data_IF_262000934588
#
_entry.id   IF_262000934588
#
_cell.length_a   1.000
_cell.length_b   1.000
_cell.length_c   1.000
_cell.angle_alpha   90.00
_cell.angle_beta   90.00
_cell.angle_gamma   90.00
#
_symmetry.space_group_name_H-M   'P 1'
#
loop_
_entity.id
_entity.type
_entity.pdbx_description
1 polymer ?
#
# COMPACT_ATOMS: atom_id res chain seq x y z
N UNK A 1 16.05 -19.50 -5.44
CA UNK A 1 15.46 -18.04 -4.75
C UNK A 1 14.40 -17.71 -5.91
N UNK A 2 13.46 -16.87 -6.14
CA UNK A 2 12.30 -16.17 -7.04
C UNK A 2 13.10 -15.29 -8.00
N UNK A 3 13.50 -15.55 -8.90
CA UNK A 3 13.73 -14.54 -9.81
C UNK A 3 13.91 -12.95 -9.14
N UNK A 4 14.25 -11.92 -9.30
CA UNK A 4 13.97 -10.20 -9.10
C UNK A 4 13.52 -10.37 -10.29
N UNK A 5 12.52 -9.20 -10.57
CA UNK A 5 12.37 -8.15 -11.72
C UNK A 5 13.20 -7.27 -12.08
N UNK A 6 13.76 -7.03 -13.15
CA UNK A 6 14.87 -5.74 -13.15
C UNK A 6 13.70 -4.36 -14.37
N UNK A 7 13.96 -3.66 -13.80
CA UNK A 7 13.21 -2.63 -14.25
C UNK A 7 14.20 -0.80 -14.00
N UNK A 8 14.06 -0.26 -14.88
CA UNK A 8 14.54 1.05 -14.71
C UNK A 8 13.69 2.27 -14.02
N UNK A 9 14.64 3.18 -12.96
CA UNK A 9 14.66 4.17 -11.98
C UNK A 9 13.03 4.82 -12.68
N UNK A 10 13.02 5.25 -13.77
CA UNK A 10 11.77 5.82 -14.02
C UNK A 10 10.57 4.42 -13.43
N UNK A 11 10.55 3.38 -14.12
CA UNK A 11 9.58 2.81 -14.39
C UNK A 11 9.28 2.29 -12.72
N UNK A 12 10.17 2.53 -11.67
CA UNK A 12 10.21 1.93 -10.31
C UNK A 12 9.68 3.23 -9.91
N UNK A 13 9.76 4.70 -10.24
CA UNK A 13 9.29 5.51 -9.52
C UNK A 13 7.64 5.84 -9.70
N UNK A 14 7.46 5.83 -11.16
CA UNK A 14 5.97 5.65 -11.34
C UNK A 14 5.19 4.55 -11.13
N UNK A 15 5.86 3.48 -10.52
CA UNK A 15 4.87 1.88 -10.14
C UNK A 15 4.97 2.55 -8.66
N UNK A 16 5.69 2.72 -8.46
CA UNK A 16 5.58 3.54 -6.61
C UNK A 16 4.79 4.69 -5.78
N UNK A 17 4.51 5.20 -7.04
CA UNK A 17 3.79 6.39 -6.90
C UNK A 17 2.22 6.09 -7.44
N UNK A 18 2.43 5.01 -8.16
CA UNK A 18 0.50 4.75 -8.77
C UNK A 18 0.32 3.67 -7.44
N UNK A 19 1.26 3.44 -7.05
CA UNK A 19 0.99 1.99 -5.81
C UNK A 19 0.62 2.96 -4.49
N UNK A 20 1.10 3.85 -4.35
CA UNK A 20 0.80 4.99 -3.02
C UNK A 20 -0.40 5.42 -3.34
N UNK A 21 -1.11 6.09 -4.74
CA UNK A 21 -2.01 6.41 -4.92
C UNK A 21 -3.37 5.75 -4.71
N UNK A 22 -3.10 4.51 -5.29
CA UNK A 22 -4.49 3.46 -5.58
C UNK A 22 -4.53 3.15 -3.89
N UNK A 23 -3.48 2.83 -3.25
CA UNK A 23 -3.43 2.82 -1.80
C UNK A 23 -4.29 3.91 -0.52
N UNK A 24 -4.07 5.25 -1.27
CA UNK A 24 -4.66 6.29 -0.74
C UNK A 24 -6.21 6.34 -0.65
N UNK A 25 -6.63 6.22 -2.24
CA UNK A 25 -7.49 5.93 -2.42
C UNK A 25 -8.42 4.46 -1.97
N UNK A 26 -7.38 3.77 -1.32
CA UNK A 26 -8.44 2.66 -0.63
C UNK A 26 -8.76 1.03 -1.95
N UNK A 27 -7.96 1.87 -3.19
CA UNK A 27 -8.38 0.78 -4.06
C UNK A 27 -7.44 -0.52 -3.90
N UNK A 28 -8.17 -1.29 -4.12
CA UNK A 28 -7.08 -2.92 -4.43
C UNK A 28 -5.98 -2.99 -6.11
N UNK A 29 -5.09 -3.85 -6.02
CA UNK A 29 -4.72 -3.88 -7.01
C UNK A 29 -5.27 -4.77 -8.02
N UNK A 30 -6.44 -5.67 -7.62
CA UNK A 30 -7.53 -6.21 -8.36
C UNK A 30 -8.26 -5.25 -8.90
N UNK A 31 -9.14 -4.54 -8.40
CA UNK A 31 -9.92 -3.42 -8.90
C UNK A 31 -9.35 -2.66 -9.92
N UNK A 32 -8.27 -2.10 -9.69
CA UNK A 32 -7.32 -1.20 -10.29
C UNK A 32 -7.15 -1.64 -11.91
N UNK A 33 -6.75 -3.58 -11.59
CA UNK A 33 -6.54 -4.25 -12.71
C UNK A 33 -7.48 -4.32 -13.72
N UNK A 34 -8.77 -4.39 -13.09
CA UNK A 34 -10.29 -4.67 -13.61
C UNK A 34 -10.45 -3.35 -14.70
N UNK A 35 -10.02 -2.02 -13.46
CA UNK A 35 -10.46 -1.12 -14.81
C UNK A 35 -9.17 -0.55 -15.95
N UNK A 36 -8.23 -0.90 -15.67
CA UNK A 36 -7.02 -0.73 -16.89
C UNK A 36 -7.12 -1.69 -17.83
N UNK A 37 -7.24 -3.19 -17.51
CA UNK A 37 -7.10 -4.18 -18.53
C UNK A 37 -8.53 -4.49 -19.41
N UNK A 38 -7.94 -4.73 -20.82
CA UNK A 38 -8.77 -4.78 -22.14
C UNK A 38 -9.84 -5.60 -22.34
N UNK A 39 -9.40 -7.12 -21.53
CA UNK A 39 -9.75 -8.56 -21.52
C UNK A 39 -9.87 -8.71 -19.88
N UNK A 40 -9.68 -7.86 -19.30
CA UNK A 40 -10.69 -8.68 -18.18
C UNK A 40 -9.18 -9.08 -17.50
N UNK A 41 -8.36 -8.48 -16.92
CA UNK A 41 -7.31 -8.82 -16.51
C UNK A 41 -6.66 -9.06 -15.34
N UNK A 42 -7.79 -9.97 -14.06
CA UNK A 42 -7.60 -9.13 -12.79
C UNK A 42 -6.28 -8.90 -11.98
N UNK A 43 -5.19 -9.22 -12.45
CA UNK A 43 -3.81 -9.35 -12.08
C UNK A 43 -2.79 -8.66 -12.59
N UNK A 44 -3.22 -7.46 -13.49
CA UNK A 44 -2.11 -6.72 -14.28
C UNK A 44 -1.14 -5.66 -13.23
N UNK A 45 -1.51 -5.07 -12.36
CA UNK A 45 -1.64 -4.20 -11.11
C UNK A 45 -0.65 -4.94 -10.57
N UNK A 46 -1.37 -6.25 -9.83
CA UNK A 46 -0.59 -7.13 -8.86
C UNK A 46 0.86 -7.53 -9.75
N UNK A 47 0.61 -7.71 -10.43
CA UNK A 47 2.31 -8.20 -11.82
C UNK A 47 3.15 -7.06 -11.06
N UNK A 48 2.97 -5.92 -11.92
CA UNK A 48 3.13 -4.94 -12.64
C UNK A 48 3.83 -4.35 -11.05
N UNK A 49 3.30 -4.36 -9.59
CA UNK A 49 3.72 -4.22 -8.29
C UNK A 49 4.66 -5.18 -7.75
N UNK A 50 4.31 -6.54 -8.22
CA UNK A 50 5.49 -7.35 -7.55
C UNK A 50 6.85 -7.34 -8.12
N UNK A 51 7.61 -7.66 -6.93
CA UNK A 51 9.18 -7.70 -7.31
C UNK A 51 9.48 -9.34 -8.21
N UNK A 52 8.98 -10.00 -8.30
CA UNK A 52 8.99 -10.74 -9.42
C UNK A 52 8.75 -10.97 -10.52
N UNK A 53 8.34 -9.83 -11.15
CA UNK A 53 8.14 -10.04 -12.51
C UNK A 53 9.00 -7.90 -12.86
N UNK A 54 9.59 -8.52 -14.03
CA UNK A 54 9.83 -7.16 -15.10
C UNK A 54 8.75 -6.66 -15.60
N UNK A 55 7.08 -6.65 -15.41
CA UNK A 55 6.21 -5.62 -15.91
C UNK A 55 6.89 -4.50 -15.01
N UNK A 56 6.19 -3.37 -16.02
CA UNK A 56 5.52 -1.92 -15.50
C UNK A 56 4.51 -1.68 -16.31
N UNK A 57 4.51 -0.22 -15.87
CA UNK A 57 3.31 0.29 -16.96
C UNK A 57 3.47 0.35 -18.24
N UNK A 58 3.10 -0.01 -19.23
CA UNK A 58 3.10 0.84 -20.74
C UNK A 58 2.30 2.36 -20.72
N UNK A 59 2.82 2.95 -21.80
CA UNK A 59 1.74 4.21 -21.66
C UNK A 59 0.14 4.19 -21.82
N UNK A 60 0.12 3.07 -22.77
CA UNK A 60 -1.69 2.84 -22.78
C UNK A 60 -2.05 2.40 -20.88
N UNK A 61 -1.58 1.33 -20.44
CA UNK A 61 -2.24 1.55 -19.71
C UNK A 61 -1.91 1.98 -18.53
N UNK A 62 -0.74 2.63 -18.02
CA UNK A 62 -0.48 4.38 -17.03
C UNK A 62 -1.58 5.31 -17.60
N UNK A 63 -2.15 5.72 -19.00
CA UNK A 63 -3.18 6.64 -18.87
C UNK A 63 -4.13 6.47 -18.50
N UNK A 64 -4.49 4.61 -18.90
CA UNK A 64 -6.18 4.36 -17.78
C UNK A 64 -5.73 4.51 -16.68
N UNK A 65 -4.44 3.95 -15.84
CA UNK A 65 -4.71 3.86 -14.70
C UNK A 65 -4.70 5.53 -13.97
N UNK A 66 -3.67 6.37 -14.59
CA UNK A 66 -4.02 7.52 -14.13
C UNK A 66 -5.47 8.35 -13.85
N UNK A 67 -6.25 8.14 -15.04
CA UNK A 67 -7.33 8.32 -15.55
C UNK A 67 -8.28 7.98 -14.11
N UNK A 68 -8.44 6.08 -14.11
CA UNK A 68 -8.99 5.43 -12.57
C UNK A 68 -8.48 6.15 -11.35
N UNK A 69 -7.23 6.91 -10.77
CA UNK A 69 -6.81 7.44 -10.03
C UNK A 69 -7.31 8.78 -9.49
N UNK A 70 -8.26 9.25 -10.44
CA UNK A 70 -8.13 10.80 -10.28
C UNK A 70 -6.75 11.62 -10.64
N UNK A 71 -6.40 11.30 -11.80
CA UNK A 71 -4.61 12.27 -11.56
C UNK A 71 -4.60 12.48 -13.35
N UNK A 72 -3.28 12.77 -13.67
CA UNK A 72 -2.91 12.75 -15.19
C UNK A 72 -1.36 12.47 -14.83
N UNK A 73 -1.03 12.13 -16.44
CA UNK A 73 0.47 11.45 -16.66
C UNK A 73 1.12 12.70 -15.98
N UNK A 74 0.59 14.31 -15.48
CA UNK A 74 1.79 14.76 -15.29
C UNK A 74 2.37 14.61 -13.49
N UNK A 75 1.34 13.99 -12.86
CA UNK A 75 1.23 13.75 -11.63
C UNK A 75 1.94 12.76 -11.11
N UNK A 76 2.34 11.69 -12.15
CA UNK A 76 3.02 10.46 -11.96
C UNK A 76 4.49 10.45 -12.68
N UNK A 77 4.80 11.49 -13.32
CA UNK A 77 6.27 11.59 -13.96
C UNK A 77 7.15 12.41 -12.36
N UNK A 78 8.41 12.13 -12.22
CA UNK A 78 9.00 12.93 -11.37
C UNK A 78 9.32 14.06 -12.15
N UNK A 79 9.96 15.34 -10.93
CA UNK A 79 10.17 16.36 -11.06
C UNK A 79 11.52 17.25 -11.72
N UNK A 80 12.33 16.27 -11.43
CA UNK A 80 13.55 16.42 -11.92
C UNK A 80 13.75 14.96 -12.93
N UNK A 81 14.86 14.89 -13.77
CA UNK A 81 15.41 13.85 -14.25
C UNK A 81 15.99 12.82 -13.03
N UNK A 82 15.94 11.70 -13.52
CA UNK A 82 16.64 10.78 -12.88
C UNK A 82 18.22 9.92 -13.50
N UNK A 83 19.03 10.27 -12.55
CA UNK A 83 20.37 10.56 -13.19
C UNK A 83 20.68 9.20 -13.87
N UNK A 84 19.83 8.11 -13.56
CA UNK A 84 20.13 6.33 -14.05
C UNK A 84 18.92 5.83 -15.08
N UNK A 85 19.19 5.27 -15.90
CA UNK A 85 18.15 4.38 -17.28
C UNK A 85 18.63 3.21 -17.15
N UNK A 86 19.55 2.72 -16.55
CA UNK A 86 20.02 1.27 -16.15
C UNK A 86 19.17 0.65 -15.35
N UNK A 87 19.17 -0.48 -15.56
CA UNK A 87 17.86 -1.74 -15.10
C UNK A 87 18.78 -1.78 -13.36
N UNK A 88 18.20 -1.44 -12.95
CA UNK A 88 18.30 -2.06 -11.64
C UNK A 88 17.24 -3.37 -10.49
N UNK A 89 17.09 -4.01 -9.74
CA UNK A 89 16.24 -4.77 -8.63
C UNK A 89 15.22 -3.98 -8.53
N UNK A 90 14.23 -4.30 -8.88
CA UNK A 90 12.73 -3.60 -8.37
C UNK A 90 12.13 -4.20 -7.20
N UNK A 91 11.99 -3.40 -6.46
CA UNK A 91 11.64 -3.27 -5.24
C UNK A 91 9.87 -2.95 -4.99
N UNK A 92 9.49 -3.46 -4.13
CA UNK A 92 8.39 -2.95 -3.06
C UNK A 92 8.10 -2.96 -1.95
N UNK A 93 8.32 -1.40 -1.60
CA UNK A 93 8.92 -1.46 -0.54
C UNK A 93 7.39 -1.04 0.88
N UNK A 94 7.06 -1.87 1.59
CA UNK A 94 5.61 -1.74 1.83
C UNK A 94 5.32 0.01 2.62
N UNK A 95 6.08 0.80 2.55
CA UNK A 95 5.98 2.12 3.33
C UNK A 95 6.77 2.65 2.55
N UNK A 96 6.76 3.57 1.63
CA UNK A 96 7.46 4.68 0.69
C UNK A 96 7.40 5.90 2.07
N UNK A 97 8.30 6.91 1.81
CA UNK A 97 8.41 7.62 2.00
C UNK A 97 7.66 9.20 1.29
N UNK A 98 6.75 9.66 2.16
CA UNK A 98 5.79 10.46 1.91
C UNK A 98 4.12 10.16 1.32
N UNK A 99 4.62 8.58 1.61
CA UNK A 99 2.93 8.33 1.00
C UNK A 99 2.04 8.62 3.15
N UNK A 100 1.00 8.90 2.69
CA UNK A 100 -0.33 9.20 3.95
C UNK A 100 -0.12 8.23 5.04
N UNK A 101 -0.60 8.18 6.06
CA UNK A 101 -0.86 7.19 6.67
C UNK A 101 -2.69 6.43 6.15
N UNK A 102 -3.08 6.78 5.88
CA UNK A 102 -3.57 5.99 5.24
C UNK A 102 -3.19 4.84 3.72
N UNK A 103 -2.82 5.36 2.91
CA UNK A 103 -1.76 4.75 1.81
C UNK A 103 -1.09 3.60 3.01
N UNK A 104 -0.38 4.24 3.90
CA UNK A 104 0.84 3.09 4.43
C UNK A 104 -0.27 1.74 5.48
N UNK A 105 -1.22 2.34 6.09
CA UNK A 105 -2.21 1.69 6.40
C UNK A 105 -3.13 0.39 5.69
N UNK A 106 -3.42 0.58 4.40
CA UNK A 106 -4.11 0.16 3.18
C UNK A 106 -2.88 -1.13 2.54
N UNK A 107 -1.41 -0.33 2.77
CA UNK A 107 -0.40 -1.42 2.28
C UNK A 107 -0.12 -2.20 3.19
N UNK A 108 -0.28 -2.10 4.73
CA UNK A 108 -0.20 -3.03 5.64
C UNK A 108 -1.07 -3.95 5.82
N UNK A 109 -2.04 -3.32 5.60
CA UNK A 109 -3.20 -4.74 5.01
C UNK A 109 -3.04 -5.39 4.23
N UNK A 110 -2.74 -5.17 2.87
CA UNK A 110 -2.29 -5.98 1.76
C UNK A 110 -1.11 -6.71 2.13
N UNK A 111 0.03 -6.65 2.83
CA UNK A 111 0.58 -7.27 3.38
C UNK A 111 1.28 -8.47 3.93
N UNK A 112 -0.31 -8.99 5.00
CA UNK A 112 -0.74 -9.42 6.09
C UNK A 112 -0.45 -9.00 7.10
N UNK A 113 0.10 -7.32 7.61
CA UNK A 113 0.27 -7.09 9.15
C UNK A 113 -0.48 -7.45 9.61
N UNK A 114 -2.40 -7.19 9.30
CA UNK A 114 -3.34 -7.22 10.14
C UNK A 114 -3.65 -8.66 10.09
N UNK A 115 -3.40 -9.56 9.94
CA UNK A 115 -3.33 -11.20 9.97
C UNK A 115 -3.78 -11.52 11.35
N UNK A 116 -2.63 -10.89 12.29
CA UNK A 116 -2.94 -11.08 13.83
C UNK A 116 -3.27 -9.40 14.17
N UNK A 117 -4.15 -10.23 15.29
CA UNK A 117 -4.28 -8.29 16.02
C UNK A 117 -3.08 -7.99 16.57
N UNK A 118 -3.43 -6.52 16.28
CA UNK A 118 -1.82 -5.76 16.68
C UNK A 118 -2.72 -4.29 17.50
N UNK A 119 -1.72 -3.67 18.59
CA UNK A 119 -2.51 -2.43 18.90
C UNK A 119 -1.86 -1.29 18.32
N UNK A 120 -2.20 -0.11 18.39
CA UNK A 120 -1.85 1.21 17.60
C UNK A 120 -0.17 1.16 18.42
N UNK A 121 0.62 1.19 19.13
CA UNK A 121 1.87 0.84 19.47
C UNK A 121 2.39 0.16 18.28
N UNK A 122 2.05 -1.10 18.18
CA UNK A 122 2.90 -1.92 17.41
C UNK A 122 2.52 -1.82 15.96
N UNK A 123 1.37 -1.01 15.58
CA UNK A 123 1.27 -0.60 14.58
C UNK A 123 2.29 1.01 14.16
N UNK A 124 2.84 1.48 15.22
CA UNK A 124 3.26 2.64 15.08
C UNK A 124 5.08 2.40 14.95
N UNK A 125 5.06 1.40 15.91
CA UNK A 125 6.16 0.93 15.80
C UNK A 125 6.79 0.06 14.44
N UNK A 126 5.99 -0.83 13.75
CA UNK A 126 6.26 -1.42 12.43
C UNK A 126 6.02 -0.35 11.44
N UNK A 127 5.57 0.85 11.46
CA UNK A 127 5.84 1.95 10.43
C UNK A 127 6.93 2.21 10.54
N UNK A 128 7.32 2.49 12.02
CA UNK A 128 8.83 3.75 11.87
C UNK A 128 10.11 2.45 11.55
N UNK A 129 9.75 1.50 11.30
CA UNK A 129 11.27 0.75 11.13
C UNK A 129 11.44 0.39 9.43
N UNK A 130 10.15 1.34 8.97
CA UNK A 130 10.94 1.88 7.21
C UNK A 130 11.34 3.23 7.39
N UNK A 131 11.58 4.05 8.25
CA UNK A 131 12.31 5.15 7.91
C UNK A 131 13.11 5.32 8.98
N UNK A 132 14.40 6.20 8.88
CA UNK A 132 15.41 7.05 9.73
C UNK A 132 14.97 7.47 10.93
N UNK A 133 15.61 7.65 11.89
CA UNK A 133 15.17 8.31 13.19
C UNK A 133 14.73 9.65 13.34
N UNK A 134 15.37 10.24 12.41
CA UNK A 134 14.33 12.30 11.90
C UNK A 134 13.20 11.97 10.72
N UNK A 135 13.08 11.15 10.47
CA UNK A 135 11.79 10.96 9.70
C UNK A 135 10.67 10.05 10.68
N UNK A 136 11.06 9.40 11.45
CA UNK A 136 10.13 8.58 12.48
C UNK A 136 8.74 9.65 13.06
N UNK A 137 7.91 8.60 13.31
CA UNK A 137 6.53 9.75 13.75
C UNK A 137 6.65 9.05 15.11
N UNK A 138 7.30 9.62 16.39
CA UNK A 138 7.15 9.02 17.22
C UNK A 138 5.80 9.74 18.62
N UNK A 139 4.98 10.74 17.72
CA UNK A 139 3.88 11.42 18.54
C UNK A 139 2.11 10.65 17.35
N UNK A 140 2.76 10.48 16.29
CA UNK A 140 1.74 10.33 14.87
C UNK A 140 0.44 9.54 16.05
N UNK A 141 -0.57 10.22 15.91
CA UNK A 141 -2.00 9.10 16.16
C UNK A 141 -1.94 8.83 15.11
N UNK A 142 -2.21 7.02 14.70
CA UNK A 142 -2.97 6.47 14.16
C UNK A 142 -4.57 6.36 14.05
N UNK A 143 -4.64 6.48 15.28
CA UNK A 143 -6.16 6.57 15.50
C UNK A 143 -7.53 6.53 15.22
N UNK A 144 -7.10 8.12 14.64
CA UNK A 144 -8.19 8.34 13.63
C UNK A 144 -8.21 7.03 11.93
N UNK A 145 -6.95 7.04 11.20
CA UNK A 145 -7.19 5.99 10.40
C UNK A 145 -7.40 4.56 10.38
N UNK A 146 -6.86 4.40 11.75
CA UNK A 146 -7.60 2.89 11.93
C UNK A 146 -9.22 2.65 12.22
N UNK A 147 -9.20 3.46 12.99
CA UNK A 147 -11.06 3.77 13.13
C UNK A 147 -11.37 4.11 11.63
N UNK A 148 -10.98 4.75 10.85
CA UNK A 148 -11.72 4.99 9.41
C UNK A 148 -11.59 3.50 8.90
N UNK A 149 -10.56 2.86 8.89
CA UNK A 149 -10.57 1.08 8.31
C UNK A 149 -11.52 0.90 8.56
N UNK A 150 -11.51 0.87 10.23
CA UNK A 150 -12.88 0.08 10.86
C UNK A 150 -14.41 0.29 10.33
N UNK A 151 -14.33 1.65 10.14
CA UNK A 151 -15.39 2.09 9.61
C UNK A 151 -15.40 1.26 7.97
N UNK A 152 -14.55 1.49 7.54
CA UNK A 152 -14.56 1.06 5.70
C UNK A 152 -14.91 -0.51 6.00
N UNK A 153 -15.02 -0.94 7.20
CA UNK A 153 -15.54 -2.59 6.94
C UNK A 153 -13.76 -3.53 7.30
N UNK A 154 -12.93 -2.85 6.77
CA UNK A 154 -11.63 -3.83 6.55
C UNK A 154 -10.77 -4.33 8.13
N UNK A 155 -11.13 -3.88 8.78
CA UNK A 155 -10.56 -4.47 10.31
C UNK A 155 -11.81 -4.35 11.48
N UNK A 156 -11.40 -5.29 12.21
CA UNK A 156 -12.26 -5.27 13.49
C UNK A 156 -11.60 -5.42 14.26
N UNK A 157 -12.10 -4.33 15.41
CA UNK A 157 -11.72 -4.09 16.96
C UNK A 157 -11.85 -5.37 18.00
N UNK A 158 -10.77 -5.58 18.12
CA UNK A 158 -10.81 -6.61 19.54
C UNK A 158 -10.24 -6.15 20.95
N UNK A 159 -11.05 -6.19 22.16
CA UNK A 159 -10.69 -6.71 23.66
C UNK A 159 -8.99 -6.73 23.49
N UNK A 160 -8.40 -5.99 23.98
CA UNK A 160 -6.95 -6.84 24.64
C UNK A 160 -6.94 -7.23 25.62
N UNK A 161 -6.94 -8.44 26.21
CA UNK A 161 -6.50 -9.18 27.36
C UNK A 161 -6.10 -8.61 27.73
N UNK A 162 -6.38 -7.72 29.38
CA UNK A 162 -5.20 -7.27 30.59
C UNK A 162 -6.28 -7.36 31.89
N UNK A 163 -5.85 -7.04 33.02
CA UNK A 163 -6.24 -6.84 34.11
C UNK A 163 -6.77 -5.46 34.29
N UNK A 164 -8.16 -5.27 35.00
CA UNK A 164 -8.90 -4.01 35.46
C UNK A 164 -8.03 -2.92 34.93
N UNK A 165 -8.87 -1.85 33.64
CA UNK A 165 -8.96 -0.71 34.06
C UNK A 165 -9.13 0.16 32.58
N UNK A 166 -8.38 -0.26 31.77
CA UNK A 166 -7.76 0.27 30.30
C UNK A 166 -8.06 -1.18 29.29
N UNK A 167 -9.03 -0.89 28.92
CA UNK A 167 -9.67 -1.68 27.42
C UNK A 167 -8.83 -1.03 26.47
N UNK A 168 -7.25 -1.67 26.45
CA UNK A 168 -6.41 -1.30 25.20
C UNK A 168 -7.44 -2.04 23.83
N UNK A 169 -7.34 -1.06 22.80
CA UNK A 169 -7.82 -2.38 21.33
C UNK A 169 -6.91 -2.49 20.67
N UNK A 170 -7.11 -3.37 19.95
CA UNK A 170 -6.19 -3.99 18.96
C UNK A 170 -7.25 -4.09 18.13
N UNK A 171 -6.31 -4.18 16.79
CA UNK A 171 -7.23 -4.21 15.05
C UNK A 171 -6.72 -5.68 14.90
N UNK A 172 -7.49 -6.01 13.89
CA UNK A 172 -7.31 -6.92 13.23
C UNK A 172 -7.92 -7.42 12.10
N UNK A 173 -7.46 -7.65 10.59
CA UNK A 173 -8.06 -7.84 9.31
C UNK A 173 -9.71 -7.90 9.29
N UNK A 174 -10.78 -7.83 9.02
CA UNK A 174 -11.64 -9.08 8.94
C UNK A 174 -11.63 -9.78 8.03
N UNK A 175 -12.23 -11.08 8.50
CA UNK A 175 -12.35 -12.30 7.76
C UNK A 175 -13.33 -12.24 6.74
N UNK A 176 -13.46 -12.98 5.94
CA UNK A 176 -14.17 -13.21 4.60
C UNK A 176 -15.41 -14.03 5.05
N UNK A 177 -15.52 -14.79 6.59
CA UNK A 177 -15.87 -15.34 7.41
C UNK A 177 -17.47 -14.59 7.95
N UNK A 178 -16.79 -13.13 8.21
CA UNK A 178 -17.60 -11.89 9.09
C UNK A 178 -18.51 -11.49 8.64
N UNK A 179 -19.05 -11.77 7.10
CA UNK A 179 -19.83 -10.78 6.18
C UNK A 179 -20.95 -11.40 6.07
N UNK A 180 -20.91 -12.82 6.27
CA UNK A 180 -22.66 -13.55 6.40
C UNK A 180 -23.03 -13.73 8.36
N UNK A 181 -23.39 -12.58 8.47
CA UNK A 181 -24.86 -12.18 9.66
C UNK A 181 -25.59 -11.45 9.55
#
# INVERSE_FOLDING_TARGET
MKKVGKITPLSQYITDKMRARRLELGISAKELSEQISLFGGESVVGNIESVSTSLKYTTSTLRKAVEALDWTLKDVLPNELLDDDTLQDKTCIPILKGMSIKAALNSLLEQGFFDEPHDIKAVTAYYNTFFKPEDQKVDSDFSAQLEDLYNEGKLTKIPADRPKGETRLKFVRKGDSDIKS
#
